data_IF_034201857833
#
_entry.id   IF_034201857833
#
_cell.length_a   1.000
_cell.length_b   1.000
_cell.length_c   1.000
_cell.angle_alpha   90.00
_cell.angle_beta   90.00
_cell.angle_gamma   90.00
#
_symmetry.space_group_name_H-M   'P 1'
#
loop_
_entity.id
_entity.type
_entity.pdbx_description
1 polymer ?
#
# COMPACT_ATOMS: atom_id res chain seq x y z
N UNK A 1 23.14 13.96 -9.02
CA UNK A 1 22.20 14.61 -10.02
C UNK A 1 21.05 13.30 -10.02
N UNK A 2 20.24 13.02 -9.13
CA UNK A 2 19.12 11.81 -9.65
C UNK A 2 17.96 12.47 -9.83
N UNK A 3 17.87 13.01 -11.18
CA UNK A 3 16.57 13.69 -11.02
C UNK A 3 15.80 12.96 -12.34
N UNK A 4 15.57 11.61 -11.47
CA UNK A 4 14.56 10.80 -12.20
C UNK A 4 14.12 9.58 -11.17
N UNK A 5 12.40 9.65 -11.32
CA UNK A 5 11.70 8.41 -10.71
C UNK A 5 10.23 9.09 -10.65
N UNK A 6 10.27 10.59 -10.28
CA UNK A 6 8.15 10.88 -9.75
C UNK A 6 8.05 10.40 -11.37
N UNK A 7 7.57 11.03 -12.14
CA UNK A 7 6.98 10.12 -13.36
C UNK A 7 6.55 8.85 -13.59
N UNK A 8 7.42 7.75 -12.95
CA UNK A 8 7.49 6.38 -13.11
C UNK A 8 6.15 6.24 -11.49
N UNK A 9 6.29 6.97 -10.85
CA UNK A 9 5.48 6.26 -10.13
C UNK A 9 4.49 6.68 -9.73
N UNK A 10 3.32 7.84 -10.81
CA UNK A 10 2.41 7.46 -10.81
C UNK A 10 1.34 6.99 -12.36
N UNK A 11 0.74 6.16 -12.35
CA UNK A 11 0.39 5.42 -13.32
C UNK A 11 -0.85 6.60 -14.10
N UNK A 12 -1.08 6.11 -15.54
CA UNK A 12 -2.25 6.80 -16.22
C UNK A 12 -3.98 6.76 -15.69
N UNK A 13 -4.09 5.58 -15.08
CA UNK A 13 -4.89 4.72 -14.63
C UNK A 13 -4.88 3.60 -13.60
N UNK A 14 -6.11 3.51 -12.16
CA UNK A 14 -5.42 3.15 -11.36
C UNK A 14 -4.27 3.40 -10.46
N UNK A 15 -3.58 2.64 -9.45
CA UNK A 15 -2.79 2.79 -8.74
C UNK A 15 -1.68 1.70 -8.78
N UNK A 16 -0.47 2.34 -7.94
CA UNK A 16 0.61 1.51 -7.93
C UNK A 16 0.58 1.53 -6.48
N UNK A 17 0.72 0.01 -5.86
CA UNK A 17 0.45 0.18 -4.16
C UNK A 17 1.93 -0.68 -4.03
N UNK A 18 2.69 -0.07 -2.92
CA UNK A 18 3.89 -0.33 -2.09
C UNK A 18 3.83 -0.79 -0.88
N UNK A 19 3.16 -2.24 -0.42
CA UNK A 19 3.50 -2.15 0.80
C UNK A 19 5.41 -2.94 1.56
N UNK A 20 5.47 -2.00 2.68
CA UNK A 20 6.90 -2.37 3.20
C UNK A 20 6.88 -2.65 4.76
N UNK A 21 7.45 -3.79 4.90
CA UNK A 21 7.23 -4.12 6.30
C UNK A 21 8.20 -3.63 7.08
N UNK A 22 7.39 -2.92 7.99
CA UNK A 22 8.10 -1.94 9.04
C UNK A 22 8.44 -2.45 10.32
N UNK A 23 7.85 -3.86 10.56
CA UNK A 23 8.14 -4.50 11.91
C UNK A 23 7.59 -6.06 11.53
N UNK A 24 8.56 -7.02 12.47
CA UNK A 24 8.49 -8.54 11.96
C UNK A 24 7.03 -9.09 12.58
N UNK A 25 6.80 -8.83 14.09
CA UNK A 25 6.22 -9.59 15.03
C UNK A 25 5.29 -8.58 16.01
N UNK A 26 3.97 -8.31 16.05
CA UNK A 26 3.11 -8.99 15.03
C UNK A 26 3.88 -7.93 13.78
N UNK A 27 3.16 -8.50 12.60
CA UNK A 27 4.04 -8.08 11.26
C UNK A 27 2.73 -6.56 10.93
N UNK A 28 4.15 -5.47 10.56
CA UNK A 28 3.14 -3.80 10.03
C UNK A 28 3.79 -3.38 9.00
N UNK A 29 2.94 -2.83 8.01
CA UNK A 29 3.67 -2.39 6.76
C UNK A 29 3.13 -0.93 6.89
N UNK A 30 4.22 -0.10 6.17
CA UNK A 30 3.92 0.79 5.36
C UNK A 30 3.24 1.03 3.96
N UNK A 31 2.08 1.61 3.87
CA UNK A 31 1.79 1.39 2.92
C UNK A 31 1.95 2.85 1.88
N UNK A 32 2.32 2.84 0.80
CA UNK A 32 2.16 3.54 0.10
C UNK A 32 1.51 3.91 -1.19
N UNK A 33 0.37 4.57 -2.00
CA UNK A 33 -0.32 4.42 -3.23
C UNK A 33 -0.05 5.66 -3.98
N UNK A 34 0.57 5.43 -4.95
CA UNK A 34 0.75 6.23 -6.20
C UNK A 34 -0.49 5.95 -7.19
N UNK A 35 -1.21 7.48 -7.33
CA UNK A 35 -2.60 7.23 -8.05
C UNK A 35 -2.09 8.13 -9.20
N UNK A 36 -3.35 8.53 -10.34
CA UNK A 36 -3.23 9.46 -11.22
C UNK A 36 -2.96 11.40 -11.29
N UNK A 37 -2.65 11.72 -11.97
CA UNK A 37 -2.69 13.12 -11.45
C UNK A 37 -1.31 13.30 -10.28
N UNK A 38 -0.23 12.76 -10.22
CA UNK A 38 0.60 12.49 -9.01
C UNK A 38 0.11 12.75 -8.03
N UNK A 39 -1.03 12.23 -7.14
CA UNK A 39 -1.73 12.12 -5.86
C UNK A 39 -0.88 10.88 -4.84
N UNK A 40 -0.82 10.69 -4.02
CA UNK A 40 0.35 9.78 -3.53
C UNK A 40 -1.16 9.46 -1.86
N UNK A 41 -1.16 8.61 -1.97
CA UNK A 41 -1.61 7.98 -0.30
C UNK A 41 -0.74 7.48 0.78
N UNK A 42 -0.07 7.74 1.60
CA UNK A 42 0.41 6.84 2.52
C UNK A 42 -0.84 6.82 4.15
N UNK A 43 -0.39 4.83 4.62
CA UNK A 43 -0.91 4.43 5.73
C UNK A 43 -0.41 3.30 6.12
N UNK A 44 -0.41 2.68 6.89
CA UNK A 44 0.42 1.51 8.12
C UNK A 44 -0.94 1.07 8.15
N UNK A 45 -0.53 -0.65 7.62
CA UNK A 45 -1.21 -1.36 7.30
C UNK A 45 -0.86 -2.45 9.15
N UNK A 46 -1.40 -3.09 9.22
CA UNK A 46 -1.69 -4.02 10.67
C UNK A 46 -2.98 -5.02 10.92
N UNK A 47 -2.45 -5.79 11.99
CA UNK A 47 -3.28 -6.90 12.11
C UNK A 47 -4.03 -6.61 13.45
N UNK A 48 -5.23 -6.51 13.87
CA UNK A 48 -5.82 -6.23 15.34
C UNK A 48 -7.20 -7.04 15.35
N UNK A 49 -6.72 -7.90 16.22
CA UNK A 49 -8.01 -9.22 16.26
C UNK A 49 -7.80 -10.70 14.78
N UNK A 50 -6.91 -10.04 14.20
CA UNK A 50 -6.77 -10.65 12.58
C UNK A 50 -7.70 -10.34 11.67
N UNK A 51 -8.22 -8.77 12.12
CA UNK A 51 -8.65 -7.91 10.89
C UNK A 51 -7.76 -7.09 10.67
N UNK A 52 -7.28 -6.43 9.20
CA UNK A 52 -6.50 -5.42 8.71
C UNK A 52 -7.30 -4.72 9.06
N UNK A 53 -6.11 -3.66 9.72
CA UNK A 53 -6.62 -2.23 10.33
C UNK A 53 -5.46 -0.99 9.34
N UNK A 54 -6.24 -0.03 8.95
CA UNK A 54 -5.55 1.36 7.96
C UNK A 54 -5.41 2.26 9.48
N UNK A 55 -4.03 2.99 8.99
CA UNK A 55 -4.14 4.00 10.47
C UNK A 55 -2.97 5.05 9.27
N UNK A 56 -3.38 6.11 8.91
CA UNK A 56 -4.59 6.77 9.10
C UNK A 56 -5.69 5.46 8.14
N UNK A 57 -6.87 6.27 8.21
CA UNK A 57 -7.41 4.93 6.99
C UNK A 57 -7.43 6.49 5.72
N UNK A 58 -7.85 5.83 4.94
CA UNK A 58 -7.70 5.80 3.30
C UNK A 58 -8.71 6.85 3.04
N UNK A 59 -9.16 8.08 2.60
CA UNK A 59 -10.28 8.81 1.93
C UNK A 59 -10.60 8.46 0.85
N UNK A 60 -9.78 7.37 -0.06
CA UNK A 60 -10.24 6.55 -1.70
C UNK A 60 -10.83 5.19 -0.98
N UNK A 61 -12.09 4.90 -0.99
CA UNK A 61 -12.88 4.02 -0.70
C UNK A 61 -12.00 2.76 -2.27
N UNK A 62 -11.94 3.31 -2.53
CA UNK A 62 -10.97 1.94 -3.89
C UNK A 62 -10.12 1.41 -3.42
N UNK A 63 -9.12 2.62 -3.62
CA UNK A 63 -7.67 2.44 -2.47
C UNK A 63 -7.40 1.69 -1.34
N UNK A 64 -8.89 2.05 -0.19
CA UNK A 64 -9.02 0.96 0.85
C UNK A 64 -9.41 -0.17 0.70
N UNK A 65 -10.24 -0.42 -0.71
CA UNK A 65 -10.62 -1.75 -0.75
C UNK A 65 -9.72 -2.84 -1.65
N UNK A 66 -8.45 -2.06 -2.65
CA UNK A 66 -7.39 -3.30 -2.81
C UNK A 66 -6.20 -3.23 -2.19
N UNK A 67 -5.87 -2.15 -0.72
CA UNK A 67 -4.96 -2.42 0.10
C UNK A 67 -5.27 -3.39 1.15
N UNK A 68 -6.81 -3.73 1.12
CA UNK A 68 -7.13 -4.76 2.16
C UNK A 68 -7.29 -5.98 1.76
N UNK A 69 -7.16 -6.02 0.28
CA UNK A 69 -7.12 -7.13 -0.67
C UNK A 69 -5.55 -7.72 -0.75
N UNK A 70 -4.51 -6.78 -0.84
CA UNK A 70 -3.08 -7.09 -0.38
C UNK A 70 -3.28 -7.47 0.88
N UNK A 71 -3.97 -6.98 1.98
CA UNK A 71 -3.58 -7.31 3.18
C UNK A 71 -3.89 -8.93 3.39
N UNK A 72 -4.94 -9.78 2.56
CA UNK A 72 -5.08 -10.97 2.76
C UNK A 72 -4.43 -11.45 1.84
N UNK A 73 -3.11 -11.35 1.31
CA UNK A 73 -2.33 -11.89 0.63
C UNK A 73 -1.21 -11.83 1.14
N UNK A 74 -0.81 -10.78 2.11
CA UNK A 74 0.30 -10.50 3.39
C UNK A 74 0.37 -11.62 4.85
N UNK A 75 -0.92 -11.50 4.83
CA UNK A 75 -1.31 -12.53 6.00
C UNK A 75 -1.09 -13.96 5.76
N UNK A 76 -1.11 -14.46 4.33
CA UNK A 76 -1.07 -15.22 4.08
C UNK A 76 0.08 -16.02 3.89
N UNK A 77 0.63 -14.94 3.18
CA UNK A 77 2.28 -15.54 2.74
C UNK A 77 3.48 -13.82 3.14
N UNK A 78 3.58 -13.62 4.27
CA UNK A 78 4.45 -12.02 4.94
C UNK A 78 5.47 -12.47 3.94
N UNK A 79 5.96 -10.67 3.59
CA UNK A 79 6.79 -10.61 2.42
C UNK A 79 7.42 -9.28 2.95
N UNK A 80 8.91 -9.34 2.71
CA UNK A 80 9.39 -7.74 3.11
C UNK A 80 9.44 -6.84 2.02
N UNK A 81 8.51 -7.00 1.29
CA UNK A 81 8.00 -5.79 0.42
C UNK A 81 6.85 -6.79 -0.55
N UNK A 82 6.43 -5.86 -0.98
CA UNK A 82 5.01 -6.18 -2.11
C UNK A 82 4.65 -5.33 -2.71
N UNK A 83 4.90 -4.77 -4.37
CA UNK A 83 4.52 -3.92 -5.13
C UNK A 83 3.80 -4.58 -6.28
N UNK A 84 2.43 -3.89 -5.85
CA UNK A 84 1.52 -4.30 -7.23
C UNK A 84 1.16 -2.92 -7.65
N UNK A 85 0.20 -3.09 -9.03
CA UNK A 85 -0.53 -2.29 -9.82
C UNK A 85 -1.77 -2.93 -10.00
N UNK A 86 -2.44 -1.69 -9.56
CA UNK A 86 -4.45 -2.05 -9.48
C UNK A 86 -4.96 -1.52 -11.27
N UNK A 87 -6.52 -1.44 -11.26
CA UNK A 87 -6.46 -0.35 -12.80
C UNK A 87 -7.54 -1.31 -13.32
#
# INVERSE_FOLDING_TARGET
>A
MIDSSSRDLHPTNGGRFVLTRAHEEPPEYEVVIHLPAGQRLDTRLRWEDGQAVLDPQLDDPWAEAETLKLARVLRRTPRASLTRWRG
#
